data_IF_320434729490
#
_entry.id   IF_320434729490
#
_cell.length_a   1.000
_cell.length_b   1.000
_cell.length_c   1.000
_cell.angle_alpha   90.00
_cell.angle_beta   90.00
_cell.angle_gamma   90.00
#
_symmetry.space_group_name_H-M   'P 1'
#
loop_
_entity.id
_entity.type
_entity.pdbx_description
1 polymer ?
#
# COMPACT_ATOMS: atom_id res chain seq x y z
N UNK A 1 -5.30 19.63 -12.83
CA UNK A 1 -4.05 19.04 -13.39
C UNK A 1 -4.34 17.10 -13.90
N UNK A 2 -4.74 16.81 -15.31
CA UNK A 2 -5.21 15.38 -15.29
C UNK A 2 -3.87 14.64 -14.88
N UNK A 3 -2.53 15.00 -15.67
CA UNK A 3 -1.50 14.21 -15.49
C UNK A 3 -0.79 13.54 -14.19
N UNK A 4 -1.62 14.27 -13.12
CA UNK A 4 -0.74 14.01 -11.83
C UNK A 4 -2.11 13.13 -11.21
N UNK A 5 -2.97 12.56 -11.79
CA UNK A 5 -3.92 11.69 -11.24
C UNK A 5 -4.07 10.25 -11.53
N UNK A 6 -2.78 10.14 -12.66
CA UNK A 6 -1.69 8.54 -13.08
C UNK A 6 -0.98 8.73 -12.05
N UNK A 7 -0.53 9.71 -11.30
CA UNK A 7 0.19 9.44 -9.93
C UNK A 7 0.05 9.22 -8.49
N UNK A 8 -1.09 9.51 -8.33
CA UNK A 8 -1.77 9.29 -7.08
C UNK A 8 -1.53 7.65 -6.87
N UNK A 9 -1.68 7.24 -6.02
CA UNK A 9 -1.22 5.70 -4.97
C UNK A 9 -1.88 6.13 -3.89
N UNK A 10 -2.70 4.74 -3.39
CA UNK A 10 -3.50 4.57 -2.33
C UNK A 10 -2.28 3.69 -1.36
N UNK A 11 -2.37 3.99 -0.10
CA UNK A 11 -1.72 2.77 1.08
C UNK A 11 -2.88 2.07 1.84
N UNK A 12 -2.94 0.92 1.64
CA UNK A 12 -3.84 -0.16 2.02
C UNK A 12 -2.96 -0.86 2.69
N UNK A 13 -3.47 -1.05 4.41
CA UNK A 13 -3.14 -1.69 5.33
C UNK A 13 -3.95 -2.94 5.32
N UNK A 14 -3.49 -4.56 5.41
CA UNK A 14 -4.20 -5.89 5.58
C UNK A 14 -3.51 -6.34 6.93
N UNK A 15 -4.66 -7.27 6.84
CA UNK A 15 -4.28 -8.04 8.23
C UNK A 15 -4.44 -9.72 7.96
N UNK A 16 -3.65 -9.97 7.87
CA UNK A 16 -2.91 -11.49 7.50
C UNK A 16 -3.87 -12.49 8.60
N UNK A 17 -4.70 -13.86 8.05
CA UNK A 17 -5.12 -14.65 9.37
C UNK A 17 -3.81 -15.34 10.21
N UNK A 18 -2.97 -14.58 10.33
CA UNK A 18 -1.59 -15.03 11.28
C UNK A 18 -1.70 -13.73 12.30
N UNK A 19 -2.34 -12.64 11.84
CA UNK A 19 -2.29 -11.28 12.99
C UNK A 19 -1.47 -10.48 12.55
N UNK A 20 -0.46 -11.13 11.17
CA UNK A 20 0.65 -9.81 10.84
C UNK A 20 -0.18 -9.05 10.00
N UNK A 21 0.59 -7.46 10.30
CA UNK A 21 0.05 -6.88 9.28
C UNK A 21 0.96 -6.73 7.91
N UNK A 22 0.34 -5.91 6.87
CA UNK A 22 1.40 -5.78 5.89
C UNK A 22 0.53 -4.38 4.77
N UNK A 23 1.49 -3.91 4.18
CA UNK A 23 1.25 -2.72 3.83
C UNK A 23 1.07 -2.77 2.40
N UNK A 24 0.15 -2.58 1.31
CA UNK A 24 -0.02 -2.30 -0.58
C UNK A 24 0.06 -1.28 -0.65
N UNK A 25 1.22 -0.86 -1.45
CA UNK A 25 1.00 0.42 -2.42
C UNK A 25 0.11 0.29 -4.00
N UNK A 26 -0.46 0.24 -4.11
CA UNK A 26 -1.25 0.74 -5.46
C UNK A 26 -1.90 1.78 -6.06
N UNK A 27 -2.17 1.72 -7.42
CA UNK A 27 -2.38 3.11 -8.05
C UNK A 27 -4.00 3.36 -7.79
N UNK A 28 -4.06 4.72 -7.50
CA UNK A 28 -5.36 5.32 -6.78
C UNK A 28 -6.84 5.14 -7.35
N UNK A 29 -6.94 4.63 -8.98
CA UNK A 29 -8.22 3.99 -9.10
C UNK A 29 -8.32 2.47 -8.89
N UNK A 30 -6.76 1.86 -9.19
CA UNK A 30 -6.67 0.32 -8.91
C UNK A 30 -7.77 -0.45 -7.65
N UNK A 31 -8.02 -1.56 -8.02
CA UNK A 31 -8.47 -2.25 -6.86
C UNK A 31 -7.02 -3.28 -6.61
N UNK A 32 -7.56 -3.27 -4.89
CA UNK A 32 -6.54 -5.06 -4.70
C UNK A 32 -7.29 -5.90 -4.64
N UNK A 33 -6.58 -6.62 -5.36
CA UNK A 33 -7.13 -8.63 -4.94
C UNK A 33 -6.88 -8.88 -4.39
N UNK A 34 -7.77 -9.63 -3.18
CA UNK A 34 -6.79 -9.99 -1.71
C UNK A 34 -6.23 -11.49 -1.39
N UNK A 35 -6.95 -12.30 -3.11
CA UNK A 35 -6.41 -13.42 -3.05
C UNK A 35 -5.24 -13.56 -3.53
N UNK A 36 -4.54 -12.25 -4.48
CA UNK A 36 -3.22 -12.58 -4.78
C UNK A 36 -2.68 -11.42 -3.69
N UNK A 37 -2.78 -10.83 -2.81
CA UNK A 37 -2.03 -10.25 -1.68
C UNK A 37 -1.61 -11.38 -0.72
N UNK A 38 -2.76 -12.33 -0.04
CA UNK A 38 -2.33 -13.30 0.49
C UNK A 38 -1.82 -14.07 -0.09
N UNK A 39 -1.72 -14.64 -1.24
CA UNK A 39 -0.05 -15.21 -2.13
C UNK A 39 0.82 -14.51 -2.03
N UNK A 40 1.16 -13.30 -2.06
CA UNK A 40 2.46 -12.37 -2.28
C UNK A 40 2.53 -12.26 -0.58
N UNK A 41 1.92 -11.94 0.14
CA UNK A 41 1.94 -12.02 1.85
C UNK A 41 2.26 -13.28 2.31
N UNK A 42 2.58 -14.23 1.89
CA UNK A 42 2.04 -15.86 2.16
C UNK A 42 1.47 -16.46 3.44
N UNK A 43 0.23 -15.47 3.28
CA UNK A 43 -1.27 -15.62 3.88
C UNK A 43 -2.45 -16.81 3.55
N UNK A 44 -2.76 -18.06 4.76
CA UNK A 44 -3.93 -18.61 4.24
C UNK A 44 -5.08 -17.57 3.56
N UNK A 45 -5.57 -16.39 4.41
CA UNK A 45 -6.38 -15.36 4.23
C UNK A 45 -6.17 -14.30 4.31
N UNK A 46 -5.99 -13.04 4.23
CA UNK A 46 -6.05 -11.61 4.27
C UNK A 46 -7.47 -10.68 4.00
N UNK A 47 -7.24 -10.15 4.80
CA UNK A 47 -8.24 -8.54 4.80
C UNK A 47 -8.04 -7.66 4.93
N UNK A 48 -9.06 -6.14 4.61
CA UNK A 48 -8.15 -5.31 4.96
C UNK A 48 -8.38 -4.80 6.68
N UNK A 49 -7.49 -4.58 6.90
CA UNK A 49 -7.33 -3.82 8.26
C UNK A 49 -8.66 -2.94 8.70
N UNK A 50 -9.45 -3.04 9.69
CA UNK A 50 -10.34 -2.03 10.10
C UNK A 50 -10.06 -0.91 10.52
N UNK A 51 -10.70 0.07 10.23
CA UNK A 51 -10.27 1.60 9.85
C UNK A 51 -10.56 2.03 11.15
N UNK A 52 -11.25 1.51 12.20
CA UNK A 52 -11.03 1.14 14.34
C UNK A 52 -9.89 1.40 14.45
N UNK A 53 -8.96 0.19 14.09
CA UNK A 53 -7.42 -0.33 14.34
C UNK A 53 -6.52 0.57 13.62
N UNK A 54 -6.23 0.84 12.40
CA UNK A 54 -5.54 1.73 11.67
C UNK A 54 -4.60 2.73 12.36
N UNK A 55 -5.17 3.46 13.16
CA UNK A 55 -4.16 4.77 13.54
C UNK A 55 -3.71 4.27 14.95
N UNK A 56 -4.18 3.24 15.51
CA UNK A 56 -3.39 2.61 16.55
C UNK A 56 -2.31 1.78 16.11
N UNK A 57 -2.38 1.11 14.90
CA UNK A 57 -1.23 0.02 14.24
C UNK A 57 -0.25 1.03 13.61
N UNK A 58 -0.84 2.02 13.00
CA UNK A 58 -0.17 2.68 11.90
C UNK A 58 0.60 4.02 12.48
N UNK A 59 -0.14 4.56 13.36
CA UNK A 59 -0.09 6.06 13.83
C UNK A 59 -0.59 6.85 12.86
N UNK A 60 -1.07 6.27 11.81
CA UNK A 60 -2.25 6.95 10.58
C UNK A 60 -3.89 7.46 10.79
N UNK A 61 -4.03 8.39 10.25
CA UNK A 61 -5.62 8.76 10.33
C UNK A 61 -5.86 8.08 9.28
N UNK A 62 -7.87 7.62 9.08
CA UNK A 62 -8.57 7.77 7.45
C UNK A 62 -7.68 8.34 6.67
N UNK A 63 -7.57 8.25 5.43
CA UNK A 63 -6.81 9.40 4.04
C UNK A 63 -5.52 10.72 4.48
N UNK A 64 -5.10 9.53 5.33
CA UNK A 64 -3.45 10.16 5.21
C UNK A 64 -2.76 8.96 5.25
N UNK A 65 -3.00 7.95 5.15
CA UNK A 65 -2.02 6.60 5.56
C UNK A 65 -0.99 6.49 4.04
N UNK A 66 0.75 6.66 4.58
CA UNK A 66 1.29 6.70 3.79
C UNK A 66 2.09 5.43 4.15
N UNK A 67 2.91 4.55 3.10
CA UNK A 67 3.64 3.48 3.50
C UNK A 67 5.39 3.77 3.94
N UNK A 68 5.45 4.77 4.55
CA UNK A 68 6.77 5.59 5.18
C UNK A 68 6.29 5.83 6.05
N UNK A 69 6.79 6.31 7.25
CA UNK A 69 6.68 6.97 8.63
C UNK A 69 5.98 6.07 9.61
N UNK A 70 5.52 5.33 8.77
CA UNK A 70 4.49 4.56 10.62
C UNK A 70 5.03 4.05 11.71
N UNK A 71 4.39 3.65 12.59
CA UNK A 71 5.44 3.15 14.02
C UNK A 71 6.27 2.19 13.88
N UNK A 72 6.04 1.04 13.34
CA UNK A 72 6.85 0.38 13.01
C UNK A 72 6.70 0.04 11.59
N UNK A 73 7.94 -0.69 11.32
CA UNK A 73 7.86 -1.14 10.00
C UNK A 73 7.15 -2.56 9.59
N UNK A 74 6.68 -2.66 8.42
CA UNK A 74 5.32 -3.45 8.19
C UNK A 74 6.03 -4.17 6.57
N UNK A 75 6.14 -5.01 6.10
CA UNK A 75 5.94 -5.89 4.67
C UNK A 75 5.22 -5.21 4.08
N UNK A 76 6.20 -4.30 3.28
CA UNK A 76 5.23 -3.70 2.21
C UNK A 76 5.63 -4.02 0.89
N UNK A 77 4.40 -4.09 -0.27
CA UNK A 77 4.08 -4.41 -1.59
C UNK A 77 4.03 -3.09 -1.90
N UNK A 78 4.85 -3.20 -3.65
CA UNK A 78 4.07 -2.24 -4.66
C UNK A 78 3.25 -2.87 -5.88
N UNK A 79 2.64 -2.52 -6.24
CA UNK A 79 1.72 -3.14 -7.25
C UNK A 79 2.96 -2.91 -8.60
N UNK A 80 3.45 -4.13 -9.30
CA UNK A 80 4.10 -4.02 -10.28
C UNK A 80 3.88 -2.74 -11.78
N UNK A 81 2.54 -2.33 -11.63
CA UNK A 81 1.89 -1.13 -12.40
C UNK A 81 3.22 0.15 -11.60
N UNK A 82 2.85 0.08 -10.78
CA UNK A 82 3.71 1.37 -9.97
C UNK A 82 5.14 1.74 -10.96
N UNK A 83 6.11 0.76 -11.18
CA UNK A 83 7.51 0.63 -12.25
C UNK A 83 7.61 1.60 -13.56
N UNK A 84 6.09 1.25 -13.84
CA UNK A 84 5.67 1.75 -15.23
C UNK A 84 5.68 3.45 -15.44
N UNK A 85 5.47 3.83 -14.27
CA UNK A 85 5.48 5.55 -14.02
C UNK A 85 6.97 5.83 -13.96
N UNK A 86 8.27 5.06 -13.29
CA UNK A 86 9.57 5.80 -12.84
C UNK A 86 9.78 5.64 -14.23
N UNK A 87 10.14 4.84 -15.57
CA UNK A 87 10.43 5.31 -16.79
C UNK A 87 10.24 6.31 -17.44
N UNK A 88 9.12 7.03 -17.29
CA UNK A 88 8.47 8.09 -18.07
C UNK A 88 8.36 9.43 -19.03
N UNK A 89 9.45 10.15 -17.34
CA UNK A 89 10.14 11.12 -17.61
C UNK A 89 11.48 11.57 -16.63
N UNK A 90 12.44 11.52 -17.11
CA UNK A 90 13.58 12.49 -16.21
C UNK A 90 13.87 12.88 -14.63
N UNK A 91 13.11 11.55 -13.57
CA UNK A 91 12.91 12.27 -12.54
C UNK A 91 13.68 11.33 -11.81
N UNK A 92 15.39 12.24 -12.46
CA UNK A 92 16.33 11.81 -11.36
C UNK A 92 16.09 11.87 -9.82
N UNK A 93 15.32 11.06 -9.03
CA UNK A 93 15.55 10.83 -7.68
C UNK A 93 16.74 10.05 -7.37
N UNK A 94 18.21 10.50 -7.17
CA UNK A 94 19.37 9.16 -6.96
C UNK A 94 19.21 9.91 -5.42
N UNK A 95 18.71 9.25 -4.58
CA UNK A 95 19.50 8.96 -3.32
C UNK A 95 21.19 8.80 -3.45
#
# INVERSE_FOLDING_TARGET
MPELVDRVFKTIVLKGKSKNLYVCVIHGEAHLDLKKAAKDCEEKNIDLLPLSELEKETGYIRGGCSPVGMKKLFRTFFDKGVEKLLERKNTKIKI
#
